data_IF_799373042835
#
_entry.id   IF_799373042835
#
_cell.length_a   1.000
_cell.length_b   1.000
_cell.length_c   1.000
_cell.angle_alpha   90.00
_cell.angle_beta   90.00
_cell.angle_gamma   90.00
#
_symmetry.space_group_name_H-M   'P 1'
#
loop_
_entity.id
_entity.type
_entity.pdbx_description
1 polymer ?
#
# COMPACT_ATOMS: atom_id res chain seq x y z
N UNK A 1 -2.47 14.97 -0.58
CA UNK A 1 -2.46 14.68 0.07
C UNK A 1 -3.33 15.37 1.35
N UNK A 2 -4.54 14.63 1.20
CA UNK A 2 -5.68 15.84 2.28
C UNK A 2 -5.99 15.27 3.77
N UNK A 3 -4.57 15.35 4.33
CA UNK A 3 -4.45 14.86 6.06
C UNK A 3 -3.18 15.65 6.30
N UNK A 4 -2.91 15.98 7.42
CA UNK A 4 -1.79 16.54 8.36
C UNK A 4 -1.91 15.72 9.27
N UNK A 5 -0.55 15.12 9.66
CA UNK A 5 -0.96 14.75 10.90
C UNK A 5 0.77 15.26 11.89
N UNK A 6 -0.46 16.01 13.28
CA UNK A 6 0.67 16.57 13.88
C UNK A 6 0.91 15.89 15.14
N UNK A 7 2.23 16.33 15.54
CA UNK A 7 3.06 14.44 16.66
C UNK A 7 3.78 15.64 17.41
N UNK A 8 2.89 16.06 18.01
CA UNK A 8 3.36 17.27 18.84
C UNK A 8 4.21 16.22 20.24
N UNK A 9 5.85 16.61 20.67
CA UNK A 9 6.40 16.21 21.63
C UNK A 9 6.05 16.84 23.21
N UNK A 10 6.64 16.04 24.50
CA UNK A 10 6.71 16.99 25.71
C UNK A 10 6.89 18.32 25.47
N UNK A 11 7.86 18.52 24.42
CA UNK A 11 8.84 19.95 24.86
C UNK A 11 7.83 20.48 23.64
N UNK A 12 6.57 20.20 23.65
CA UNK A 12 6.24 21.18 21.80
C UNK A 12 5.26 22.17 22.32
N UNK A 13 5.43 24.16 22.50
CA UNK A 13 4.51 24.59 23.08
C UNK A 13 2.99 24.37 22.28
N UNK A 14 2.38 24.45 23.27
CA UNK A 14 0.97 24.29 22.68
C UNK A 14 0.11 25.07 21.77
N UNK A 15 0.97 26.39 21.69
CA UNK A 15 0.59 27.38 20.79
C UNK A 15 0.66 27.75 19.71
N UNK A 16 2.37 26.82 19.42
CA UNK A 16 3.12 26.64 18.06
C UNK A 16 1.90 25.22 17.82
N UNK A 17 1.48 23.94 18.28
CA UNK A 17 0.75 23.11 17.76
C UNK A 17 -0.49 23.72 17.18
N UNK A 18 -1.13 24.85 17.98
CA UNK A 18 -2.26 25.18 17.43
C UNK A 18 -2.29 26.13 16.55
N UNK A 19 -1.17 27.20 16.12
CA UNK A 19 -0.77 27.98 14.99
C UNK A 19 -0.93 27.06 13.54
N UNK A 20 0.10 25.76 13.45
CA UNK A 20 0.64 24.74 12.32
C UNK A 20 -1.00 24.45 11.98
N UNK A 21 -1.84 23.67 13.48
CA UNK A 21 -3.44 22.87 12.99
C UNK A 21 -3.85 24.04 12.22
N UNK A 22 -3.91 25.81 12.75
CA UNK A 22 -4.36 26.40 11.80
C UNK A 22 -4.10 26.74 10.85
N UNK A 23 -2.75 26.82 10.47
CA UNK A 23 -2.53 26.71 9.15
C UNK A 23 -2.34 25.66 8.20
N UNK A 24 -2.52 24.42 8.46
CA UNK A 24 -3.20 23.30 7.87
C UNK A 24 -4.31 23.02 7.40
N UNK A 25 -5.41 23.76 8.09
CA UNK A 25 -6.93 23.52 7.82
C UNK A 25 -6.76 25.13 7.02
N UNK A 26 -6.70 25.76 7.20
CA UNK A 26 -7.38 27.36 6.40
C UNK A 26 -6.56 27.69 5.44
N UNK A 27 -5.03 27.29 5.65
CA UNK A 27 -3.86 27.82 4.47
C UNK A 27 -3.82 26.99 3.41
N UNK A 28 -3.34 25.35 3.78
CA UNK A 28 -3.28 24.40 3.01
C UNK A 28 -4.58 23.18 2.52
N UNK A 29 -6.28 23.87 3.41
CA UNK A 29 -6.71 23.27 2.84
C UNK A 29 -7.10 21.56 3.56
N UNK A 30 -6.20 21.25 4.42
CA UNK A 30 -6.26 19.73 4.75
C UNK A 30 -6.98 19.64 5.73
N UNK A 31 -7.14 18.57 6.11
CA UNK A 31 -7.53 18.03 7.65
C UNK A 31 -6.39 17.68 8.40
N UNK A 32 -6.65 17.88 10.06
CA UNK A 32 -5.38 17.82 10.62
C UNK A 32 -5.75 16.74 11.76
N UNK A 33 -5.04 15.50 12.15
CA UNK A 33 -4.87 15.09 13.11
C UNK A 33 -3.89 14.98 13.81
N UNK A 34 -4.57 14.88 15.36
CA UNK A 34 -3.34 14.98 16.46
C UNK A 34 -3.10 13.54 16.42
N UNK A 35 -1.67 13.20 16.47
CA UNK A 35 -1.73 12.07 16.24
C UNK A 35 -0.21 12.01 17.75
N UNK A 36 -0.22 10.58 18.69
CA UNK A 36 1.20 10.13 18.95
C UNK A 36 2.00 9.76 18.61
N UNK A 37 3.50 10.76 19.22
CA UNK A 37 4.66 10.34 19.14
C UNK A 37 4.93 8.47 19.03
N UNK A 38 5.19 7.91 18.23
CA UNK A 38 4.94 6.43 18.14
C UNK A 38 5.44 5.53 16.28
N UNK A 39 6.51 4.96 17.00
CA UNK A 39 6.37 4.23 15.81
C UNK A 39 5.48 4.14 14.08
N UNK A 40 6.07 4.79 13.46
CA UNK A 40 5.10 4.78 12.23
C UNK A 40 3.79 5.37 12.66
N UNK A 41 3.62 6.52 13.16
CA UNK A 41 2.54 7.41 13.66
C UNK A 41 1.56 6.23 13.55
N UNK A 42 0.13 7.22 12.51
CA UNK A 42 -0.97 6.67 11.94
C UNK A 42 -0.53 6.10 10.94
N UNK A 43 -0.04 6.52 9.79
CA UNK A 43 -0.66 6.83 8.22
C UNK A 43 0.40 5.47 7.99
N UNK A 44 2.17 5.41 8.18
CA UNK A 44 2.99 4.77 8.11
C UNK A 44 2.62 3.22 8.38
N UNK A 45 2.49 3.48 10.05
CA UNK A 45 1.58 1.84 10.32
C UNK A 45 0.51 1.40 10.14
N UNK A 46 -0.70 2.03 9.56
CA UNK A 46 -1.82 1.59 8.61
C UNK A 46 -1.20 1.41 6.88
N UNK A 47 -0.36 2.20 6.58
CA UNK A 47 -0.23 1.36 5.28
C UNK A 47 0.46 0.15 4.98
N UNK A 48 1.79 0.17 6.16
CA UNK A 48 2.64 -0.92 6.12
C UNK A 48 1.52 -2.10 6.19
N UNK A 49 1.05 -2.18 7.50
CA UNK A 49 0.16 -3.37 7.87
C UNK A 49 -0.66 -3.87 6.62
N UNK A 50 -1.42 -2.60 6.18
CA UNK A 50 -1.99 -2.99 4.79
C UNK A 50 -1.45 -3.94 3.76
N UNK A 51 -0.49 -3.14 3.65
CA UNK A 51 0.80 -3.75 2.33
C UNK A 51 0.67 -5.46 2.60
N UNK A 52 1.07 -5.66 4.39
CA UNK A 52 2.00 -6.90 4.36
C UNK A 52 0.17 -8.04 4.34
N UNK A 53 -0.71 -7.65 4.64
CA UNK A 53 -1.64 -7.83 4.71
C UNK A 53 -2.17 -8.67 3.48
N UNK A 54 -2.44 -7.40 2.57
CA UNK A 54 -2.18 -7.58 0.88
C UNK A 54 -1.43 -8.57 0.70
N UNK A 55 -0.03 -8.70 0.85
CA UNK A 55 0.85 -10.18 0.67
C UNK A 55 0.46 -11.28 0.97
N UNK A 56 -0.02 -11.63 2.35
CA UNK A 56 -0.50 -12.48 2.67
C UNK A 56 -1.97 -12.97 2.23
N UNK A 57 -2.65 -12.84 2.22
CA UNK A 57 -3.71 -12.37 1.39
C UNK A 57 -3.68 -12.49 -0.09
N UNK A 58 -2.73 -12.49 -1.06
CA UNK A 58 -2.27 -12.38 -2.38
C UNK A 58 -1.50 -14.35 -2.38
N UNK A 59 -1.10 -14.45 -1.32
CA UNK A 59 0.04 -15.88 -0.97
C UNK A 59 -1.66 -17.46 -0.95
N UNK A 60 -2.30 -16.82 0.20
CA UNK A 60 -3.22 -17.65 0.83
C UNK A 60 -3.94 -17.69 -0.20
N UNK A 61 -4.86 -17.10 -0.89
CA UNK A 61 -5.79 -17.11 -1.95
C UNK A 61 -5.10 -17.64 -3.78
N UNK A 62 -3.80 -17.55 -3.70
CA UNK A 62 -3.19 -17.50 -5.16
C UNK A 62 -3.36 -16.32 -6.29
N UNK A 63 -3.59 -15.29 -5.61
CA UNK A 63 -4.02 -14.51 -5.96
C UNK A 63 -2.32 -13.68 -6.63
N UNK A 64 -2.33 -13.03 -7.93
CA UNK A 64 -1.02 -12.39 -8.71
C UNK A 64 -0.76 -10.99 -8.56
N UNK A 65 0.14 -10.39 -8.23
CA UNK A 65 0.45 -8.76 -8.37
C UNK A 65 -0.61 -7.99 -9.31
N UNK A 66 -0.79 -8.15 -10.35
CA UNK A 66 -1.48 -7.52 -10.99
C UNK A 66 -2.92 -7.42 -10.43
N UNK A 67 -3.59 -8.61 -10.07
CA UNK A 67 -4.90 -8.99 -9.27
C UNK A 67 -5.30 -8.47 -8.07
N UNK A 68 -4.04 -8.46 -7.57
CA UNK A 68 -4.17 -7.40 -6.38
C UNK A 68 -4.23 -6.38 -5.90
N UNK A 69 -3.33 -5.26 -6.78
CA UNK A 69 -3.57 -3.87 -7.45
C UNK A 69 -4.65 -3.55 -8.33
N UNK A 70 -5.20 -4.34 -9.11
CA UNK A 70 -6.86 -4.11 -9.47
C UNK A 70 -7.40 -4.47 -8.35
N UNK A 71 -7.51 -4.87 -7.19
CA UNK A 71 -8.75 -5.22 -6.32
C UNK A 71 -8.06 -4.28 -5.39
N UNK A 72 -6.73 -3.74 -5.11
CA UNK A 72 -6.44 -2.62 -3.83
C UNK A 72 -6.08 -0.94 -4.04
N UNK A 73 -6.72 -0.75 -5.72
CA UNK A 73 -6.21 0.71 -6.08
C UNK A 73 -7.84 1.50 -6.19
N UNK A 74 -8.07 2.24 -7.54
CA UNK A 74 -9.24 2.85 -7.59
C UNK A 74 -10.58 2.19 -7.19
N UNK A 75 -10.55 0.89 -7.17
CA UNK A 75 -12.08 0.17 -6.33
C UNK A 75 -11.70 0.57 -5.17
N UNK A 76 -10.94 0.89 -4.12
CA UNK A 76 -11.11 0.84 -2.70
C UNK A 76 -10.66 2.87 -2.55
N UNK A 77 -11.12 3.62 -3.42
CA UNK A 77 -10.84 4.67 -3.48
C UNK A 77 -9.18 5.46 -3.57
N UNK A 78 -8.67 4.07 -3.72
CA UNK A 78 -7.09 4.45 -3.58
C UNK A 78 -5.95 4.97 -4.81
N UNK A 79 -5.21 5.45 -4.72
CA UNK A 79 -4.61 5.76 -6.07
C UNK A 79 -4.18 4.86 -7.07
N UNK A 80 -4.19 4.85 -8.53
CA UNK A 80 -3.79 3.85 -9.55
C UNK A 80 -2.50 3.46 -9.03
N UNK A 81 -1.36 4.07 -8.43
CA UNK A 81 -0.49 2.57 -8.21
C UNK A 81 -0.58 1.40 -7.21
N UNK A 82 -2.41 1.58 -6.35
CA UNK A 82 -2.93 0.42 -5.38
C UNK A 82 -1.40 -0.05 -4.28
N UNK A 83 -1.45 -0.87 -4.27
CA UNK A 83 -0.21 -2.01 -3.60
C UNK A 83 0.94 -1.82 -3.79
N UNK A 84 1.28 -2.93 -4.55
CA UNK A 84 2.58 -3.66 -5.75
C UNK A 84 3.08 -2.35 -5.92
N UNK A 85 2.77 -1.37 -7.01
CA UNK A 85 3.14 -0.23 -7.35
C UNK A 85 3.68 0.74 -6.55
N UNK A 86 2.96 1.10 -5.08
CA UNK A 86 2.96 2.23 -4.36
C UNK A 86 4.45 1.32 -3.83
N UNK A 87 4.74 0.35 -3.21
CA UNK A 87 5.51 0.01 -3.00
C UNK A 87 6.94 -0.45 -3.75
N UNK A 88 7.03 -0.51 -5.06
CA UNK A 88 8.19 -0.01 -6.14
C UNK A 88 8.67 1.46 -6.13
N UNK A 89 7.83 2.44 -5.81
CA UNK A 89 7.46 3.65 -5.63
C UNK A 89 8.66 4.41 -4.44
N UNK A 90 8.21 3.38 -3.64
CA UNK A 90 8.76 3.47 -2.15
C UNK A 90 10.02 3.18 -2.07
N UNK A 91 10.38 2.15 -2.28
CA UNK A 91 11.27 1.27 -2.89
C UNK A 91 11.24 -0.41 -1.33
N UNK A 92 11.51 -1.28 -2.02
CA UNK A 92 11.51 -2.38 -1.16
C UNK A 92 12.51 -2.56 -0.04
N UNK A 93 13.33 -1.83 -0.12
CA UNK A 93 14.49 -1.63 0.62
C UNK A 93 14.07 -0.92 2.01
N UNK A 94 13.69 0.22 1.46
CA UNK A 94 12.76 1.11 2.31
C UNK A 94 11.37 0.25 3.29
N UNK A 95 10.98 -0.24 2.26
CA UNK A 95 9.35 -0.71 3.18
C UNK A 95 10.01 -2.63 4.12
N UNK A 96 11.10 -2.85 3.79
CA UNK A 96 11.65 -4.08 4.70
C UNK A 96 12.00 -3.24 6.30
N UNK A 97 12.76 -2.35 5.97
CA UNK A 97 13.68 -1.37 6.95
C UNK A 97 12.23 -1.28 7.90
N UNK A 98 10.99 -0.40 7.35
CA UNK A 98 10.18 -0.07 8.25
C UNK A 98 9.69 -1.02 8.60
N UNK A 99 9.09 -2.34 8.04
CA UNK A 99 8.30 -3.17 8.45
C UNK A 99 9.08 -3.98 9.74
N UNK A 100 10.46 -4.07 9.71
CA UNK A 100 11.54 -4.43 10.79
C UNK A 100 11.44 -3.55 11.88
N UNK A 101 11.52 -2.36 11.95
CA UNK A 101 11.30 -1.61 12.81
C UNK A 101 10.32 -1.37 13.49
N UNK A 102 8.89 -0.93 12.49
CA UNK A 102 7.47 -1.60 13.49
C UNK A 102 7.56 -3.01 14.31
N UNK A 103 7.84 -3.72 13.41
CA UNK A 103 7.37 -5.22 14.09
C UNK A 103 8.74 -5.43 15.81
N UNK A 104 9.68 -4.62 15.38
CA UNK A 104 10.52 -4.36 16.78
C UNK A 104 9.86 -3.45 17.55
N UNK A 105 9.66 -1.93 17.74
CA UNK A 105 8.94 -1.50 18.56
C UNK A 105 7.74 -1.86 18.57
N UNK A 106 6.88 -2.40 17.92
CA UNK A 106 5.46 -2.84 18.58
C UNK A 106 4.91 -3.68 18.74
N UNK A 107 6.16 -5.12 18.84
CA UNK A 107 5.68 -6.76 19.05
C UNK A 107 4.98 -7.57 17.74
N UNK A 108 4.04 -6.44 16.92
CA UNK A 108 3.45 -7.09 16.16
C UNK A 108 3.65 -7.60 15.12
N UNK A 109 2.97 -8.40 14.07
CA UNK A 109 3.75 -9.10 12.94
C UNK A 109 3.47 -8.13 11.62
N UNK A 110 4.44 -7.66 11.14
CA UNK A 110 4.61 -6.98 10.19
C UNK A 110 5.85 -7.86 8.99
N UNK A 111 5.89 -9.20 9.55
CA UNK A 111 6.67 -9.82 8.70
C UNK A 111 6.23 -10.15 7.33
N UNK A 112 7.75 -9.81 6.18
CA UNK A 112 7.04 -10.14 4.74
C UNK A 112 7.89 -11.53 4.56
N UNK A 113 7.36 -12.01 3.25
CA UNK A 113 7.58 -13.48 3.14
C UNK A 113 8.94 -13.42 2.62
N UNK A 114 10.04 -14.80 2.70
CA UNK A 114 11.40 -14.44 2.12
C UNK A 114 11.30 -14.45 0.55
N UNK A 115 10.64 -14.15 -0.09
CA UNK A 115 10.89 -13.85 -1.58
C UNK A 115 10.87 -12.40 -1.58
N UNK A 116 10.07 -11.83 -0.80
CA UNK A 116 10.51 -10.37 -0.76
C UNK A 116 11.72 -10.06 -0.52
N UNK A 117 12.40 -10.32 0.48
CA UNK A 117 13.90 -10.58 1.35
C UNK A 117 14.82 -10.69 0.02
N UNK A 118 14.55 -11.75 -0.41
CA UNK A 118 15.42 -12.56 -2.05
C UNK A 118 15.30 -11.40 -3.21
N UNK A 119 14.32 -10.40 -3.54
CA UNK A 119 14.43 -9.25 -3.93
C UNK A 119 15.39 -8.18 -4.03
N UNK A 120 15.40 -7.71 -2.58
CA UNK A 120 15.67 -6.75 -1.75
C UNK A 120 17.25 -7.68 -2.02
N UNK A 121 18.11 -8.53 -1.81
CA UNK A 121 18.76 -8.94 -1.65
C UNK A 121 19.49 -9.15 -3.23
N UNK A 122 18.45 -8.97 -4.03
CA UNK A 122 19.46 -9.21 -5.48
C UNK A 122 19.14 -7.80 -6.39
N UNK A 123 18.94 -6.64 -5.19
CA UNK A 123 18.97 -5.37 -5.66
C UNK A 123 17.72 -4.98 -6.40
N UNK A 124 16.86 -5.77 -6.62
CA UNK A 124 15.35 -5.20 -7.30
C UNK A 124 14.54 -4.61 -6.25
N UNK A 125 15.10 -3.85 -5.89
CA UNK A 125 14.31 -2.27 -4.94
C UNK A 125 12.93 -1.63 -5.59
N UNK A 126 12.57 -2.19 -6.60
CA UNK A 126 11.14 -1.03 -7.19
C UNK A 126 11.76 -0.35 -8.50
N UNK A 127 11.45 1.12 -8.32
CA UNK A 127 11.12 1.78 -9.56
C UNK A 127 12.91 2.47 -10.05
N UNK A 128 13.48 3.07 -8.49
CA UNK A 128 14.65 3.47 -8.43
C UNK A 128 16.05 2.08 -9.09
N UNK A 129 15.79 1.17 -8.93
CA UNK A 129 16.55 0.07 -9.17
C UNK A 129 15.99 -0.52 -10.94
N UNK A 130 15.24 -0.19 -11.39
CA UNK A 130 14.77 0.02 -12.37
C UNK A 130 13.81 -1.77 -12.65
N UNK A 131 13.98 -2.10 -11.52
CA UNK A 131 12.79 -3.78 -10.81
C UNK A 131 12.06 -3.90 -9.21
N UNK A 132 11.41 -4.40 -9.60
CA UNK A 132 10.79 -4.49 -8.08
C UNK A 132 9.76 -5.70 -8.30
N UNK A 133 8.25 -5.20 -8.41
CA UNK A 133 7.34 -6.06 -8.61
C UNK A 133 6.49 -6.17 -9.63
N UNK A 134 6.95 -4.54 -10.17
CA UNK A 134 7.32 -4.62 -11.94
C UNK A 134 8.46 -4.24 -12.19
N UNK A 135 8.63 -4.62 -13.43
CA UNK A 135 10.26 -3.64 -14.56
C UNK A 135 9.44 -3.10 -15.81
N UNK A 136 10.32 -2.33 -16.49
CA UNK A 136 9.90 -2.01 -17.65
C UNK A 136 10.81 -2.74 -18.75
N UNK A 137 10.45 -3.33 -19.81
CA UNK A 137 11.63 -4.03 -20.82
C UNK A 137 10.40 -3.33 -22.42
N UNK A 138 11.53 -2.66 -23.14
CA UNK A 138 11.28 -2.31 -24.18
C UNK A 138 9.82 -1.01 -24.39
N UNK A 139 9.98 -0.42 -23.13
CA UNK A 139 8.61 -0.11 -22.65
C UNK A 139 7.55 -0.43 -22.51
N UNK A 140 7.52 -1.94 -22.38
CA UNK A 140 6.36 -2.55 -22.09
C UNK A 140 6.73 -3.03 -20.41
N UNK A 141 5.10 -3.01 -19.57
CA UNK A 141 5.61 -3.23 -18.15
C UNK A 141 5.59 -5.04 -18.12
N UNK A 142 6.47 -5.42 -17.27
CA UNK A 142 6.36 -6.50 -16.58
C UNK A 142 6.22 -6.72 -15.34
N UNK A 143 5.41 -7.94 -15.08
CA UNK A 143 4.98 -8.10 -13.80
C UNK A 143 5.61 -9.94 -12.97
N UNK A 144 6.38 -9.29 -11.80
CA UNK A 144 6.54 -10.44 -11.30
C UNK A 144 6.32 -11.40 -10.79
N UNK A 145 6.15 -12.93 -11.35
CA UNK A 145 5.63 -14.08 -10.82
C UNK A 145 6.53 -14.26 -9.25
N UNK A 146 5.65 -13.95 -8.08
CA UNK A 146 5.96 -14.45 -6.42
C UNK A 146 6.91 -15.52 -6.22
N UNK A 147 6.28 -16.54 -6.79
CA UNK A 147 6.44 -18.19 -7.22
C UNK A 147 7.94 -18.74 -7.50
N UNK A 148 8.34 -17.88 -8.55
CA UNK A 148 9.78 -18.42 -9.43
C UNK A 148 10.36 -17.05 -9.71
N UNK A 149 10.19 -15.63 -8.92
CA UNK A 149 10.30 -14.65 -9.23
C UNK A 149 11.21 -13.93 -10.58
N UNK A 150 10.58 -14.43 -11.12
CA UNK A 150 10.67 -14.52 -13.28
C UNK A 150 9.58 -13.24 -12.98
N UNK A 151 9.55 -12.70 -14.36
CA UNK A 151 9.07 -11.45 -15.12
C UNK A 151 8.78 -12.03 -16.35
N UNK A 152 7.18 -12.02 -16.19
CA UNK A 152 5.95 -11.94 -17.45
C UNK A 152 5.47 -10.81 -17.89
N UNK A 153 4.85 -10.48 -18.92
CA UNK A 153 4.12 -9.46 -19.65
C UNK A 153 2.70 -9.19 -18.70
N UNK A 154 2.51 -7.92 -18.32
CA UNK A 154 1.32 -7.64 -17.39
C UNK A 154 0.59 -8.15 -17.57
N UNK A 155 -0.32 -8.78 -17.15
CA UNK A 155 -1.97 -9.08 -17.30
C UNK A 155 -3.03 -8.27 -16.51
N UNK A 156 -3.96 -7.44 -17.70
CA UNK A 156 -4.90 -6.82 -16.96
C UNK A 156 -5.85 -8.09 -16.35
N UNK A 157 -6.67 -7.67 -15.37
CA UNK A 157 -7.77 -8.24 -14.80
C UNK A 157 -8.58 -7.68 -15.23
N UNK A 158 -9.13 -8.96 -16.22
CA UNK A 158 -9.94 -8.01 -16.77
C UNK A 158 -12.27 -9.20 -16.59
N UNK A 159 -12.21 -8.31 -15.04
CA UNK A 159 -13.79 -9.07 -14.53
C UNK A 159 -15.14 -8.00 -14.65
N UNK A 160 -16.16 -8.78 -15.27
CA UNK A 160 -17.17 -7.87 -15.97
C UNK A 160 -18.01 -7.22 -14.92
N UNK A 161 -17.82 -7.44 -13.55
CA UNK A 161 -18.30 -6.70 -12.28
C UNK A 161 -17.29 -6.11 -11.83
N UNK A 162 -16.22 -6.06 -11.92
CA UNK A 162 -15.19 -5.01 -11.89
C UNK A 162 -15.61 -3.62 -12.05
N UNK A 163 -15.55 -3.67 -13.85
CA UNK A 163 -16.40 -2.95 -14.27
C UNK A 163 -17.12 -2.19 -14.42
N UNK A 164 -18.54 -2.65 -13.91
CA UNK A 164 -19.86 -2.31 -13.03
C UNK A 164 -19.95 -1.56 -11.73
N UNK A 165 -18.50 -2.15 -10.65
CA UNK A 165 -18.34 -1.33 -9.81
C UNK A 165 -17.49 0.11 -10.16
N UNK A 166 -17.17 0.21 -11.47
CA UNK A 166 -16.41 1.59 -10.87
C UNK A 166 -17.14 2.94 -11.22
N UNK A 167 -18.69 2.84 -11.74
CA UNK A 167 -19.41 4.02 -11.65
C UNK A 167 -20.23 3.85 -10.51
N UNK A 168 -19.74 3.58 -9.96
CA UNK A 168 -21.01 3.73 -8.37
C UNK A 168 -20.16 4.77 -6.80
N UNK A 169 -20.33 5.32 -6.68
CA UNK A 169 -20.17 6.01 -5.24
C UNK A 169 -19.20 5.03 -4.02
N UNK A 170 -18.13 5.25 -3.71
CA UNK A 170 -17.41 4.76 -2.98
C UNK A 170 -17.46 3.77 -1.88
N UNK A 171 -18.91 4.26 -1.30
CA UNK A 171 -19.64 3.03 -0.11
C UNK A 171 -20.37 2.51 -0.68
N UNK A 172 -20.85 2.81 -1.40
CA UNK A 172 -21.64 1.51 -2.71
C UNK A 172 -20.57 0.46 -3.33
N UNK A 173 -19.79 0.52 -3.80
CA UNK A 173 -18.70 -0.02 -4.37
C UNK A 173 -17.81 -1.04 -3.04
N UNK A 174 -17.27 -0.32 -1.99
CA UNK A 174 -17.30 -1.49 -1.14
C UNK A 174 -18.10 -2.40 -0.95
N UNK A 175 -19.24 -1.59 -0.76
CA UNK A 175 -20.18 -2.87 -0.02
C UNK A 175 -20.59 -3.81 -1.06
N UNK A 176 -20.38 -3.65 -2.42
CA UNK A 176 -20.45 -4.92 -3.34
C UNK A 176 -19.22 -5.24 -3.87
N UNK A 177 -18.11 -4.81 -3.53
CA UNK A 177 -16.89 -5.52 -3.63
C UNK A 177 -16.63 -6.36 -2.74
N UNK A 178 -17.53 -6.85 -1.51
CA UNK A 178 -17.02 -7.93 -0.66
C UNK A 178 -17.82 -9.42 -1.94
N UNK A 179 -18.81 -9.09 -2.15
CA UNK A 179 -19.47 -9.90 -3.34
C UNK A 179 -18.51 -10.65 -4.71
N UNK A 180 -17.30 -10.34 -4.98
CA UNK A 180 -16.64 -10.27 -5.69
C UNK A 180 -16.70 -11.91 -5.56
N UNK A 181 -16.39 -12.75 -7.05
CA UNK A 181 -16.80 -14.30 -6.67
C UNK A 181 -15.50 -14.49 -6.64
N UNK A 182 -15.49 -15.84 -6.05
CA UNK A 182 -14.33 -16.72 -5.68
C UNK A 182 -13.33 -16.27 -4.81
N UNK A 183 -11.94 -16.44 -5.18
CA UNK A 183 -10.65 -15.75 -4.94
C UNK A 183 -10.99 -13.80 -4.66
N UNK A 184 -11.59 -13.36 -5.09
CA UNK A 184 -11.16 -11.84 -5.56
C UNK A 184 -12.25 -11.23 -4.61
N UNK A 185 -13.43 -12.08 -3.98
CA UNK A 185 -14.08 -11.41 -2.84
C UNK A 185 -13.06 -11.66 -1.31
N UNK A 186 -12.25 -12.79 -1.15
CA UNK A 186 -11.75 -13.20 -0.33
C UNK A 186 -10.68 -12.25 0.76
N UNK A 187 -9.83 -11.63 -0.56
CA UNK A 187 -9.10 -10.39 -0.26
C UNK A 187 -9.80 -9.58 0.80
N UNK A 188 -11.13 -9.24 1.09
CA UNK A 188 -11.75 -8.03 0.92
C UNK A 188 -12.99 -8.33 2.55
N UNK A 189 -12.65 -9.74 2.87
CA UNK A 189 -13.10 -9.81 4.55
C UNK A 189 -12.17 -10.19 5.60
#
# INVERSE_FOLDING_TARGET
LHLLALIPTPETDPKVLEEIRRFGERILGKGTVLAKDSPGFIANRLGVYGMVQAVRLMEKHGLTIDEVDALTGPLLGRPNSATFRTADLTGLDVLKLVTEELAQATGEDFALPEWVHRLVEEGRLGEKAGAGFYKRVNGEIYTLDYRTLDYAPRTKLELPELRALRDLPLRERLAKAVDLPGKYGALRR
#
